data_IF_929568922112
#
_entry.id   IF_929568922112
#
_cell.length_a   1.000
_cell.length_b   1.000
_cell.length_c   1.000
_cell.angle_alpha   90.00
_cell.angle_beta   90.00
_cell.angle_gamma   90.00
#
_symmetry.space_group_name_H-M   'P 1'
#
loop_
_entity.id
_entity.type
_entity.pdbx_description
1 polymer ?
#
# COMPACT_ATOMS: atom_id res chain seq x y z
N UNK A 1 31.10 -7.00 -5.93
CA UNK A 1 29.67 -7.31 -5.85
C UNK A 1 29.93 -7.19 -7.53
N UNK A 2 29.14 -8.49 -8.01
CA UNK A 2 29.15 -8.09 -9.52
C UNK A 2 27.79 -7.45 -10.16
N UNK A 3 27.92 -6.59 -11.39
CA UNK A 3 27.60 -5.99 -11.55
C UNK A 3 26.29 -6.41 -12.55
N UNK A 4 24.85 -5.98 -12.13
CA UNK A 4 23.81 -6.43 -13.05
C UNK A 4 23.24 -5.18 -14.14
N UNK A 5 22.82 -5.80 -15.23
CA UNK A 5 22.08 -5.16 -16.01
C UNK A 5 20.29 -4.85 -15.54
N UNK A 6 19.90 -4.26 -15.03
CA UNK A 6 18.77 -4.75 -14.55
C UNK A 6 17.26 -3.24 -15.46
N UNK A 7 16.58 -3.81 -15.93
CA UNK A 7 14.99 -2.96 -16.20
C UNK A 7 14.15 -2.71 -14.88
N UNK A 8 13.87 -1.86 -14.66
CA UNK A 8 12.73 -1.34 -13.91
C UNK A 8 11.66 -1.14 -14.65
N UNK A 9 10.29 -1.17 -14.86
CA UNK A 9 9.01 -1.08 -15.31
C UNK A 9 8.01 -0.15 -14.24
N UNK A 10 7.99 1.11 -14.45
CA UNK A 10 7.31 1.92 -14.03
C UNK A 10 8.34 3.22 -12.73
N UNK A 11 7.91 4.42 -13.32
CA UNK A 11 8.95 5.20 -12.76
C UNK A 11 7.58 6.15 -11.95
N UNK A 12 7.25 5.52 -11.33
CA UNK A 12 6.23 6.01 -10.14
C UNK A 12 6.93 5.96 -8.64
N UNK A 13 6.90 6.15 -7.36
CA UNK A 13 7.78 6.21 -5.98
C UNK A 13 8.48 4.97 -6.15
N UNK A 14 8.09 4.01 -6.04
CA UNK A 14 8.25 2.45 -6.37
C UNK A 14 9.10 2.36 -6.92
N UNK A 15 9.27 2.75 -7.98
CA UNK A 15 9.89 1.93 -9.62
C UNK A 15 11.00 2.94 -9.11
N UNK A 16 11.36 4.46 -8.98
CA UNK A 16 12.44 5.59 -8.74
C UNK A 16 13.06 5.17 -7.68
N UNK A 17 12.85 4.93 -6.77
CA UNK A 17 13.45 4.65 -5.21
C UNK A 17 14.11 3.25 -5.63
N UNK A 18 13.57 2.11 -5.79
CA UNK A 18 14.13 0.86 -6.21
C UNK A 18 15.35 1.38 -7.63
N UNK A 19 15.34 2.23 -8.87
CA UNK A 19 16.50 2.06 -9.27
C UNK A 19 17.56 2.99 -9.02
N UNK A 20 16.98 4.05 -8.15
CA UNK A 20 17.79 4.86 -7.02
C UNK A 20 18.74 3.78 -6.15
N UNK A 21 18.21 2.77 -5.43
CA UNK A 21 19.01 1.83 -4.72
C UNK A 21 19.92 1.04 -5.54
N UNK A 22 19.34 0.69 -6.28
CA UNK A 22 20.03 -0.66 -7.32
C UNK A 22 21.27 0.20 -7.56
N UNK A 23 21.41 1.10 -8.46
CA UNK A 23 22.13 2.12 -8.64
C UNK A 23 23.22 2.46 -7.92
N UNK A 24 22.92 2.81 -6.59
CA UNK A 24 23.74 3.35 -5.78
C UNK A 24 24.42 1.65 -5.13
N UNK A 25 24.04 0.37 -4.91
CA UNK A 25 24.58 -0.99 -5.21
C UNK A 25 25.54 -1.21 -6.34
N UNK A 26 25.68 -0.45 -7.46
CA UNK A 26 26.72 -0.57 -8.43
C UNK A 26 25.80 -1.46 -9.52
N UNK A 27 24.53 -1.51 -9.94
CA UNK A 27 24.42 -1.75 -11.14
C UNK A 27 24.03 -1.07 -11.57
N UNK A 28 23.77 -1.43 -13.12
CA UNK A 28 23.41 -0.71 -14.26
C UNK A 28 21.74 -0.97 -14.30
N UNK A 29 21.16 0.23 -13.76
CA UNK A 29 19.79 0.24 -13.99
C UNK A 29 19.09 1.17 -15.41
N UNK A 30 17.96 0.67 -15.57
CA UNK A 30 17.22 1.47 -17.13
C UNK A 30 15.68 1.10 -16.18
N UNK A 31 14.79 2.50 -16.51
CA UNK A 31 13.74 2.39 -16.31
C UNK A 31 13.18 2.80 -17.26
N UNK A 32 11.55 2.42 -17.65
CA UNK A 32 10.93 2.40 -18.23
C UNK A 32 9.53 2.62 -18.12
N UNK A 33 8.98 3.94 -18.25
CA UNK A 33 7.49 4.47 -18.04
C UNK A 33 7.12 5.00 -19.81
N UNK A 34 5.80 4.97 -19.75
CA UNK A 34 5.26 5.52 -20.45
C UNK A 34 5.67 7.35 -20.66
N UNK A 35 5.23 7.56 -19.67
CA UNK A 35 5.47 8.74 -19.24
C UNK A 35 6.63 9.38 -18.21
N UNK A 36 7.02 10.64 -18.51
CA UNK A 36 8.54 11.32 -17.29
C UNK A 36 8.02 10.68 -15.84
N UNK A 37 9.34 10.49 -15.40
CA UNK A 37 9.40 10.24 -13.92
C UNK A 37 9.11 10.86 -12.92
N UNK A 38 7.81 10.27 -12.23
CA UNK A 38 6.98 10.91 -11.41
C UNK A 38 5.95 11.66 -11.84
N UNK A 39 5.05 11.45 -13.32
CA UNK A 39 3.98 12.15 -13.79
C UNK A 39 3.35 10.73 -14.19
N UNK A 40 2.05 10.76 -14.40
CA UNK A 40 1.06 10.43 -14.85
C UNK A 40 0.53 8.84 -13.91
N UNK A 41 1.16 8.92 -12.90
CA UNK A 41 0.74 7.63 -11.81
C UNK A 41 0.08 8.09 -10.73
N UNK A 42 -0.18 7.38 -9.68
CA UNK A 42 -0.82 7.39 -8.23
C UNK A 42 0.14 8.29 -7.69
N UNK A 43 1.52 8.40 -7.81
CA UNK A 43 2.55 9.37 -6.90
C UNK A 43 2.05 10.27 -7.89
N UNK A 44 1.96 10.41 -8.74
CA UNK A 44 1.61 12.51 -9.21
C UNK A 44 0.64 13.05 -8.15
N UNK A 45 -0.37 12.24 -8.32
CA UNK A 45 -1.59 12.99 -6.78
C UNK A 45 -1.58 12.48 -5.31
N UNK A 46 -0.60 12.05 -4.85
CA UNK A 46 -0.44 11.52 -3.71
C UNK A 46 -0.12 12.73 -2.95
N UNK A 47 -0.81 12.47 -1.79
CA UNK A 47 -0.67 13.70 -0.58
C UNK A 47 0.82 13.69 -0.19
N UNK A 48 1.77 12.92 -0.62
CA UNK A 48 2.85 13.07 0.13
C UNK A 48 3.28 12.40 1.59
N UNK A 49 2.53 12.19 2.48
CA UNK A 49 2.21 11.35 3.51
C UNK A 49 3.52 10.55 3.66
N UNK A 50 4.24 10.37 4.46
CA UNK A 50 5.09 9.42 4.45
C UNK A 50 4.86 8.81 6.08
N UNK A 51 3.73 7.61 5.93
CA UNK A 51 3.55 6.74 7.13
C UNK A 51 3.93 5.23 7.94
N UNK A 52 4.73 6.12 8.39
CA UNK A 52 5.36 4.90 9.22
C UNK A 52 4.86 4.14 10.22
N UNK A 53 3.88 4.71 10.78
CA UNK A 53 2.95 4.18 11.84
C UNK A 53 1.74 3.69 11.26
N UNK A 54 1.40 3.88 9.76
CA UNK A 54 0.05 3.18 9.57
C UNK A 54 0.34 1.73 9.50
N UNK A 55 0.55 1.17 10.17
CA UNK A 55 0.93 -0.36 10.42
C UNK A 55 -0.29 -1.36 10.39
N UNK A 56 -1.51 -0.68 10.40
CA UNK A 56 -2.76 -1.48 11.11
C UNK A 56 -3.63 -2.23 9.15
N UNK A 57 -3.42 -3.35 9.68
CA UNK A 57 -4.73 -3.68 8.50
C UNK A 57 -5.63 -2.98 9.00
N UNK A 58 -6.58 -2.82 7.62
CA UNK A 58 -7.61 -2.46 7.01
C UNK A 58 -9.03 -3.10 8.03
N UNK A 59 -8.71 -4.50 7.78
CA UNK A 59 -9.64 -5.48 8.20
C UNK A 59 -9.22 -5.95 10.01
N UNK A 60 -9.76 -5.27 10.55
CA UNK A 60 -9.70 -5.72 12.25
C UNK A 60 -10.90 -5.97 12.56
N UNK A 61 -11.03 -6.58 13.80
CA UNK A 61 -12.09 -7.07 15.06
C UNK A 61 -12.47 -6.03 14.76
N UNK A 62 -13.72 -5.68 14.58
CA UNK A 62 -14.73 -4.79 14.87
C UNK A 62 -15.12 -3.98 13.69
N UNK A 63 -14.83 -4.28 12.39
CA UNK A 63 -14.53 -3.81 11.71
C UNK A 63 -16.35 -3.34 11.21
N UNK A 64 -16.57 -5.12 10.77
CA UNK A 64 -18.33 -4.68 10.53
C UNK A 64 -19.19 -3.81 11.45
N UNK A 65 -18.94 -3.66 12.70
CA UNK A 65 -19.51 -2.84 13.66
C UNK A 65 -19.28 -1.50 13.37
N UNK A 66 -18.12 -1.29 13.40
CA UNK A 66 -17.87 0.02 12.62
C UNK A 66 -18.45 0.52 11.22
N UNK A 67 -18.02 -0.43 10.42
CA UNK A 67 -18.80 -0.10 9.12
C UNK A 67 -20.04 -0.35 8.79
N UNK A 68 -21.15 -0.94 9.77
CA UNK A 68 -22.57 -0.51 9.74
C UNK A 68 -22.99 0.66 10.84
N UNK A 69 -22.31 1.12 11.53
CA UNK A 69 -22.21 2.42 12.33
C UNK A 69 -21.89 3.78 11.20
N UNK A 70 -20.87 3.66 10.86
CA UNK A 70 -20.39 4.59 9.17
C UNK A 70 -21.44 4.61 8.16
N UNK A 71 -22.34 3.63 8.15
CA UNK A 71 -23.07 3.67 6.50
C UNK A 71 -24.38 4.10 7.23
N UNK A 72 -24.77 4.21 8.82
CA UNK A 72 -26.17 4.72 8.95
C UNK A 72 -26.06 6.13 9.57
N UNK A 73 -24.11 6.49 9.85
CA UNK A 73 -23.77 7.88 9.52
C UNK A 73 -24.23 8.71 8.61
N UNK A 74 -24.58 9.86 8.69
CA UNK A 74 -25.18 10.31 7.42
C UNK A 74 -23.56 11.46 7.18
N UNK A 75 -22.61 11.97 8.17
CA UNK A 75 -21.60 12.56 8.13
C UNK A 75 -20.50 11.64 8.20
N UNK A 76 -20.89 10.37 7.89
CA UNK A 76 -19.79 8.90 7.76
C UNK A 76 -19.05 9.08 6.18
N UNK A 77 -17.89 8.69 6.26
CA UNK A 77 -17.25 8.64 5.31
C UNK A 77 -17.44 7.16 3.92
N UNK A 78 -18.15 6.42 4.47
CA UNK A 78 -18.36 5.08 3.98
C UNK A 78 -19.83 4.83 3.34
N UNK A 79 -19.71 5.15 2.17
CA UNK A 79 -20.87 4.91 1.43
C UNK A 79 -20.81 3.88 0.21
N UNK A 80 -21.73 2.49 0.93
CA UNK A 80 -22.01 1.28 0.08
C UNK A 80 -22.90 1.18 -0.71
N UNK A 81 -22.83 1.18 -1.96
CA UNK A 81 -23.93 1.05 -3.04
C UNK A 81 -24.15 -0.42 -2.62
N UNK A 82 -25.30 -0.44 -2.62
CA UNK A 82 -26.20 -2.25 -2.58
C UNK A 82 -25.79 -3.03 -3.67
N UNK A 83 -25.80 -2.63 -5.07
CA UNK A 83 -25.47 -3.15 -5.97
C UNK A 83 -24.22 -3.40 -6.42
N UNK A 84 -23.14 -2.96 -6.05
CA UNK A 84 -22.01 -2.88 -6.04
C UNK A 84 -21.48 -4.10 -4.80
N UNK A 85 -21.77 -4.15 -3.30
CA UNK A 85 -21.92 -5.01 -2.55
C UNK A 85 -22.35 -6.47 -3.03
N UNK A 86 -23.30 -6.20 -3.58
CA UNK A 86 -23.98 -7.67 -4.73
C UNK A 86 -22.98 -8.25 -5.05
N UNK A 87 -22.46 -7.48 -6.16
CA UNK A 87 -21.29 -8.17 -7.21
C UNK A 87 -19.77 -8.25 -6.47
N UNK A 88 -19.57 -7.89 -5.73
CA UNK A 88 -18.65 -8.03 -5.03
C UNK A 88 -18.35 -8.88 -3.54
N UNK A 89 -19.28 -9.80 -3.51
CA UNK A 89 -19.92 -10.36 -2.49
C UNK A 89 -18.72 -11.76 -2.50
N UNK A 90 -18.19 -12.08 -3.09
CA UNK A 90 -16.81 -13.18 -2.82
C UNK A 90 -15.48 -12.06 -1.93
N UNK A 91 -15.30 -10.97 -2.48
CA UNK A 91 -14.30 -9.93 -1.70
C UNK A 91 -14.65 -9.90 -0.98
N UNK A 92 -15.99 -9.20 -0.34
CA UNK A 92 -16.51 -8.78 0.99
C UNK A 92 -16.17 -10.36 1.87
N UNK A 93 -16.57 -11.47 1.46
CA UNK A 93 -17.03 -12.57 2.45
C UNK A 93 -15.17 -12.63 2.79
N UNK A 94 -14.25 -12.61 1.96
CA UNK A 94 -12.60 -13.08 1.78
C UNK A 94 -12.20 -11.62 2.90
N UNK A 95 -12.48 -10.96 2.87
CA UNK A 95 -12.19 -9.35 3.84
C UNK A 95 -12.96 -9.63 5.04
N UNK A 96 -14.06 -9.83 5.08
CA UNK A 96 -14.61 -10.05 6.42
C UNK A 96 -13.89 -11.82 7.31
N UNK A 97 -13.24 -12.56 6.77
CA UNK A 97 -12.59 -13.99 6.65
C UNK A 97 -11.05 -13.46 7.40
N UNK A 98 -10.82 -12.53 6.72
CA UNK A 98 -9.82 -11.58 7.44
C UNK A 98 -9.33 -10.75 8.76
N UNK A 99 -10.97 -10.69 9.03
CA UNK A 99 -11.07 -9.73 10.06
C UNK A 99 -10.90 -10.58 11.55
N UNK A 100 -10.19 -12.10 11.49
CA UNK A 100 -10.05 -12.76 12.37
C UNK A 100 -9.01 -12.18 13.38
N UNK A 101 -8.83 -12.17 14.78
CA UNK A 101 -8.15 -11.82 15.41
C UNK A 101 -6.91 -12.40 14.78
N UNK A 102 -6.69 -13.63 14.99
CA UNK A 102 -5.04 -14.24 14.65
C UNK A 102 -4.50 -13.85 13.32
N UNK A 103 -5.71 -13.81 12.29
CA UNK A 103 -5.09 -12.89 11.01
C UNK A 103 -4.51 -11.65 11.07
N UNK A 104 -5.25 -10.73 12.00
CA UNK A 104 -5.01 -9.43 11.74
C UNK A 104 -3.78 -9.02 12.54
N UNK A 105 -3.69 -9.72 14.20
CA UNK A 105 -1.86 -10.01 14.54
C UNK A 105 -1.11 -10.63 13.68
N UNK A 106 -0.90 -11.57 12.72
CA UNK A 106 -0.30 -11.72 11.81
C UNK A 106 0.17 -10.61 10.79
N UNK A 107 -1.24 -10.28 10.23
CA UNK A 107 -0.58 -8.74 9.21
C UNK A 107 -0.43 -7.70 10.02
N UNK A 108 -0.82 -7.51 10.96
CA UNK A 108 -0.31 -6.29 11.89
C UNK A 108 1.35 -6.45 12.07
N UNK A 109 2.03 -7.87 12.59
CA UNK A 109 2.93 -8.28 13.17
C UNK A 109 3.99 -7.64 11.43
N UNK A 110 3.58 -8.73 10.62
CA UNK A 110 4.01 -8.49 9.27
C UNK A 110 4.28 -7.07 8.73
N UNK A 111 3.26 -6.24 8.96
CA UNK A 111 3.37 -4.72 8.22
C UNK A 111 4.51 -4.11 9.50
N UNK A 112 4.33 -4.10 10.41
CA UNK A 112 5.54 -3.47 11.95
C UNK A 112 6.62 -3.98 11.62
N UNK A 113 6.98 -5.04 11.16
CA UNK A 113 8.35 -5.27 10.41
C UNK A 113 8.69 -4.97 9.10
N UNK A 114 8.54 -4.83 8.09
CA UNK A 114 8.25 -3.43 7.57
C UNK A 114 8.11 -2.92 7.50
N UNK A 115 7.39 -1.74 8.16
CA UNK A 115 7.41 -0.63 8.76
C UNK A 115 8.30 0.23 9.52
N UNK A 116 9.36 -0.56 10.38
CA UNK A 116 10.02 -0.65 11.36
C UNK A 116 11.42 0.07 10.92
N UNK A 117 11.57 0.03 9.68
CA UNK A 117 12.66 0.55 8.83
C UNK A 117 12.35 1.66 8.03
N UNK A 118 11.17 1.97 7.63
CA UNK A 118 10.86 2.60 6.26
C UNK A 118 11.14 4.23 6.57
N UNK A 119 11.47 4.87 7.92
CA UNK A 119 11.34 6.15 8.06
C UNK A 119 13.23 6.33 8.02
N UNK A 120 14.06 5.73 8.47
CA UNK A 120 15.23 5.39 8.54
C UNK A 120 15.95 5.32 7.07
N UNK A 121 14.76 4.28 5.84
CA UNK A 121 15.19 4.06 4.79
C UNK A 121 15.30 5.27 3.57
N UNK A 122 14.16 6.53 4.44
CA UNK A 122 13.69 6.98 3.64
C UNK A 122 14.10 8.27 3.84
N UNK A 123 15.05 8.69 5.05
CA UNK A 123 15.94 9.67 5.32
C UNK A 123 16.95 9.22 4.62
N UNK A 124 17.57 8.31 4.53
CA UNK A 124 18.40 7.86 3.53
C UNK A 124 18.80 8.18 2.47
N UNK A 125 17.37 8.23 1.55
CA UNK A 125 17.19 8.42 -0.08
C UNK A 125 17.79 10.02 0.01
#
# INVERSE_FOLDING_TARGET
>A
MASYKIGVVGAGIIGATTAFVLQKAGHQVTVFDPHPAGIGGASFGNAGHIAASDVLPLSGPGIIFKGLRMWFDETGGLHLDPLFGMQNARWFLKFLRTAHRDNFARAHAALSDLGRSCLDHTEAL
#
